data_IF_568675222717
#
_entry.id   IF_568675222717
#
_cell.length_a   1.000
_cell.length_b   1.000
_cell.length_c   1.000
_cell.angle_alpha   90.00
_cell.angle_beta   90.00
_cell.angle_gamma   90.00
#
_symmetry.space_group_name_H-M   'P 1'
#
loop_
_entity.id
_entity.type
_entity.pdbx_description
1 polymer ?
#
# COMPACT_ATOMS: atom_id res chain seq x y z
N UNK A 1 -53.47 37.51 43.09
CA UNK A 1 -53.75 37.26 41.80
C UNK A 1 -52.99 37.52 41.05
N UNK A 2 -51.14 36.82 40.69
CA UNK A 2 -50.92 35.76 40.84
C UNK A 2 -49.34 35.48 40.76
N UNK A 3 -48.67 35.26 41.95
CA UNK A 3 -47.47 35.37 41.95
C UNK A 3 -46.96 33.66 40.21
N UNK A 4 -46.11 35.08 39.57
CA UNK A 4 -45.45 33.85 38.83
C UNK A 4 -44.13 33.46 39.05
N UNK A 5 -44.02 32.27 39.70
CA UNK A 5 -42.94 31.59 40.00
C UNK A 5 -41.99 31.41 38.93
N UNK A 6 -40.86 32.34 38.87
CA UNK A 6 -39.58 31.61 37.69
C UNK A 6 -39.21 30.00 37.88
N UNK A 7 -39.82 29.19 37.35
CA UNK A 7 -39.47 27.88 37.28
C UNK A 7 -38.14 27.81 36.91
N UNK A 8 -36.94 27.83 37.73
CA UNK A 8 -35.34 27.76 37.30
C UNK A 8 -35.35 26.44 36.42
N UNK A 9 -35.07 26.35 35.63
CA UNK A 9 -35.03 25.20 34.42
C UNK A 9 -33.29 24.31 35.00
N UNK A 10 -33.96 23.36 35.99
CA UNK A 10 -32.64 22.33 36.60
C UNK A 10 -31.69 22.35 35.19
N UNK A 11 -30.40 22.04 35.43
CA UNK A 11 -29.91 21.55 34.59
C UNK A 11 -29.72 20.49 34.24
N UNK A 12 -30.64 20.29 33.02
CA UNK A 12 -30.60 19.09 32.50
C UNK A 12 -29.72 18.17 32.41
N UNK A 13 -29.75 16.57 33.01
CA UNK A 13 -28.32 15.93 32.59
C UNK A 13 -27.62 16.22 31.23
N UNK A 14 -26.62 16.60 30.43
CA UNK A 14 -25.96 16.62 29.12
C UNK A 14 -25.75 15.09 28.83
N UNK A 15 -26.32 14.36 28.02
CA UNK A 15 -25.99 13.02 27.90
C UNK A 15 -24.93 12.77 27.02
N UNK A 16 -24.65 13.85 26.40
CA UNK A 16 -23.45 13.63 25.12
C UNK A 16 -22.36 13.49 26.08
N UNK A 17 -22.26 14.79 27.24
CA UNK A 17 -21.09 14.77 27.92
C UNK A 17 -20.71 13.60 28.89
N UNK A 18 -21.85 13.18 29.68
CA UNK A 18 -21.89 11.89 30.21
C UNK A 18 -21.11 10.68 29.25
N UNK A 19 -21.86 10.49 28.02
CA UNK A 19 -21.80 9.60 27.54
C UNK A 19 -19.89 9.84 26.35
N UNK A 20 -19.19 10.73 25.96
CA UNK A 20 -18.00 11.19 26.04
C UNK A 20 -17.15 10.73 27.22
N UNK A 21 -17.73 10.70 28.27
CA UNK A 21 -17.01 10.22 29.58
C UNK A 21 -17.06 8.97 29.51
N UNK A 22 -18.14 8.33 29.54
CA UNK A 22 -18.04 6.81 29.35
C UNK A 22 -17.05 6.36 28.14
N UNK A 23 -16.90 6.77 26.86
CA UNK A 23 -16.11 6.47 26.03
C UNK A 23 -14.28 6.98 26.86
N UNK A 24 -14.08 8.19 27.10
CA UNK A 24 -13.03 8.31 27.81
C UNK A 24 -12.58 6.67 29.27
N UNK A 25 -12.96 6.81 29.51
CA UNK A 25 -13.29 6.02 30.72
C UNK A 25 -12.88 4.34 30.33
N UNK A 26 -13.91 3.85 28.83
CA UNK A 26 -13.07 2.52 28.13
C UNK A 26 -12.12 2.93 27.64
N UNK A 27 -11.20 4.19 26.95
CA UNK A 27 -10.52 4.11 26.01
C UNK A 27 -9.05 4.12 27.22
N UNK A 28 -9.06 4.70 28.41
CA UNK A 28 -8.24 4.41 29.89
C UNK A 28 -7.81 2.54 30.35
N UNK A 29 -9.56 2.75 30.26
CA UNK A 29 -9.01 1.28 30.72
C UNK A 29 -8.89 -0.31 29.63
N UNK A 30 -8.78 0.29 28.59
CA UNK A 30 -8.52 -0.40 27.47
C UNK A 30 -6.93 -0.21 27.33
N UNK A 31 -6.09 0.86 27.82
CA UNK A 31 -4.94 1.22 27.80
C UNK A 31 -3.99 0.76 29.12
N UNK A 32 -4.80 0.52 30.08
CA UNK A 32 -4.39 0.31 31.11
C UNK A 32 -4.57 -1.23 30.97
N UNK A 33 -5.54 -2.36 30.61
CA UNK A 33 -5.61 -3.41 30.14
C UNK A 33 -4.73 -4.10 29.20
N UNK A 34 -4.06 -3.32 28.48
CA UNK A 34 -2.96 -3.47 27.46
C UNK A 34 -1.53 -3.21 28.00
N UNK A 35 -1.52 -2.54 28.61
CA UNK A 35 -0.78 -2.32 29.80
C UNK A 35 0.06 -3.18 30.60
N UNK A 36 -1.24 -3.93 31.20
CA UNK A 36 -1.36 -4.76 32.28
C UNK A 36 -0.72 -5.96 31.57
N UNK A 37 -1.68 -6.13 30.34
CA UNK A 37 -0.92 -7.46 29.70
C UNK A 37 0.40 -7.38 29.47
N UNK A 38 0.79 -6.18 28.94
CA UNK A 38 2.48 -6.12 28.69
C UNK A 38 3.21 -6.49 29.72
N UNK A 39 2.67 -6.38 31.07
CA UNK A 39 3.49 -6.48 31.83
C UNK A 39 4.22 -7.97 32.86
N UNK A 40 2.78 -8.48 31.97
CA UNK A 40 3.04 -9.86 32.34
C UNK A 40 3.53 -11.00 30.99
N UNK A 41 3.75 -9.88 30.61
CA UNK A 41 5.11 -10.73 29.47
C UNK A 41 6.49 -10.39 29.82
N UNK A 42 7.68 -11.60 30.01
CA UNK A 42 8.76 -11.48 29.98
C UNK A 42 9.70 -11.32 28.80
N UNK A 43 9.73 -9.95 28.49
CA UNK A 43 9.67 -8.82 27.15
C UNK A 43 10.20 -7.57 27.53
N UNK A 44 11.77 -7.69 27.22
CA UNK A 44 12.94 -6.06 27.21
C UNK A 44 12.07 -5.66 26.15
N UNK A 45 11.85 -4.54 25.93
CA UNK A 45 11.37 -3.49 25.03
C UNK A 45 12.36 -2.60 24.22
N UNK A 46 12.07 -2.52 23.25
CA UNK A 46 13.85 -2.24 22.70
C UNK A 46 13.08 -1.32 21.08
N UNK A 47 12.55 -0.15 21.68
CA UNK A 47 11.62 0.90 21.05
C UNK A 47 12.74 2.09 20.60
N UNK A 48 14.35 2.02 21.24
CA UNK A 48 15.29 2.71 20.59
C UNK A 48 16.36 2.23 19.35
N UNK A 49 15.56 1.13 18.79
CA UNK A 49 16.25 -0.15 17.83
C UNK A 49 14.97 0.71 16.32
N UNK A 50 13.56 1.17 16.74
CA UNK A 50 12.81 1.38 15.70
C UNK A 50 13.00 2.20 14.44
N UNK A 51 13.77 3.34 14.91
CA UNK A 51 14.30 4.33 14.07
C UNK A 51 15.00 4.01 12.68
N UNK A 52 15.91 2.94 12.82
CA UNK A 52 16.54 2.32 12.13
C UNK A 52 15.94 1.56 10.57
N UNK A 53 14.58 1.06 10.91
CA UNK A 53 13.77 0.70 9.78
C UNK A 53 13.14 1.54 8.90
N UNK A 54 12.99 3.09 9.37
CA UNK A 54 12.87 3.75 8.59
C UNK A 54 13.79 4.77 7.88
N UNK A 55 15.20 5.01 8.50
CA UNK A 55 16.33 5.39 7.89
C UNK A 55 17.61 4.92 8.36
N UNK A 56 18.40 4.71 7.93
CA UNK A 56 19.78 4.09 8.24
C UNK A 56 20.68 4.84 8.16
N UNK A 57 21.90 4.66 8.47
CA UNK A 57 23.52 4.75 7.84
C UNK A 57 24.22 3.95 7.47
N UNK A 58 24.62 3.21 6.30
CA UNK A 58 24.87 2.55 6.21
C UNK A 58 26.20 3.01 5.85
N UNK A 59 27.38 2.06 6.15
CA UNK A 59 28.79 2.46 6.10
C UNK A 59 29.55 1.46 4.92
N UNK A 60 29.71 1.90 3.60
CA UNK A 60 30.20 1.06 2.27
C UNK A 60 31.44 1.63 2.14
N UNK A 61 32.19 0.68 2.59
CA UNK A 61 33.33 -0.02 2.16
C UNK A 61 34.08 -0.26 0.87
N UNK A 62 34.49 0.73 -0.01
CA UNK A 62 35.42 0.81 -0.92
C UNK A 62 36.44 0.17 -1.37
N UNK A 63 36.73 -1.22 -1.63
CA UNK A 63 37.29 -2.18 -1.61
C UNK A 63 38.35 -2.37 -2.88
N UNK A 64 39.84 -2.72 -2.97
CA UNK A 64 40.33 -2.97 -3.85
C UNK A 64 40.28 -4.33 -5.09
N UNK A 65 40.04 -4.30 -6.17
CA UNK A 65 39.63 -5.21 -6.62
C UNK A 65 41.17 -5.82 -7.45
N UNK A 66 41.93 -4.47 -7.58
CA UNK A 66 43.20 -5.21 -8.05
C UNK A 66 44.81 -5.15 -6.49
N UNK A 67 45.65 -5.68 -6.80
CA UNK A 67 46.62 -6.01 -6.38
C UNK A 67 47.91 -4.71 -6.60
N UNK A 68 48.28 -3.80 -5.96
CA UNK A 68 49.26 -2.75 -6.15
C UNK A 68 49.98 -1.83 -5.33
N UNK A 69 50.25 -0.66 -5.50
CA UNK A 69 50.57 0.65 -4.76
C UNK A 69 49.70 1.46 -4.82
N UNK A 70 49.40 2.52 -3.85
CA UNK A 70 48.42 3.09 -4.05
C UNK A 70 49.68 4.42 -5.08
N UNK A 71 49.07 4.46 -6.24
CA UNK A 71 50.29 5.63 -6.91
C UNK A 71 49.71 7.16 -6.56
N UNK A 72 48.43 7.93 -6.24
CA UNK A 72 47.98 9.01 -5.84
C UNK A 72 46.67 8.62 -5.35
N UNK A 73 47.08 9.87 -4.27
CA UNK A 73 45.49 10.32 -3.37
C UNK A 73 45.41 11.49 -3.52
N UNK A 74 44.20 12.07 -4.88
CA UNK A 74 43.70 13.08 -5.24
C UNK A 74 41.92 13.66 -4.54
N UNK A 75 42.14 14.62 -4.06
CA UNK A 75 41.23 15.18 -3.75
C UNK A 75 40.31 15.50 -4.56
N UNK A 76 39.30 15.61 -4.86
CA UNK A 76 38.19 16.16 -5.91
C UNK A 76 36.86 16.48 -5.17
N UNK A 77 36.89 18.22 -4.58
CA UNK A 77 36.09 18.74 -4.26
C UNK A 77 35.43 18.29 -2.88
N UNK A 78 34.70 17.51 -2.21
CA UNK A 78 34.32 16.46 -1.14
C UNK A 78 35.00 14.92 -1.28
N UNK A 79 35.08 14.60 -2.40
CA UNK A 79 35.51 13.21 -2.89
C UNK A 79 37.42 13.27 -3.03
N UNK A 80 37.26 11.77 -2.44
CA UNK A 80 38.79 11.29 -2.60
C UNK A 80 38.69 10.10 -3.61
N UNK A 81 40.11 10.30 -4.41
CA UNK A 81 40.26 9.46 -5.71
C UNK A 81 41.30 9.00 -5.27
N UNK A 82 41.16 7.49 -5.29
CA UNK A 82 42.74 6.80 -5.14
C UNK A 82 42.87 6.03 -6.33
N UNK A 83 44.41 6.12 -6.88
CA UNK A 83 44.78 4.95 -7.66
C UNK A 83 45.57 4.30 -7.36
N UNK A 84 44.98 2.94 -7.25
CA UNK A 84 45.82 1.81 -7.32
C UNK A 84 46.46 1.61 -8.71
N UNK A 85 47.77 1.28 -8.89
CA UNK A 85 48.96 0.53 -9.58
C UNK A 85 49.53 -0.50 -9.51
N UNK A 86 48.88 -1.76 -10.53
CA UNK A 86 49.24 -3.35 -10.66
C UNK A 86 49.50 -3.42 -11.33
N UNK A 87 50.33 -4.75 -11.60
CA UNK A 87 51.45 -5.27 -12.48
C UNK A 87 50.65 -5.30 -13.86
N UNK A 88 50.74 -3.86 -14.59
CA UNK A 88 49.98 -3.87 -15.93
C UNK A 88 48.75 -3.07 -16.27
N UNK A 89 47.77 -2.70 -14.91
CA UNK A 89 46.59 -2.13 -14.75
C UNK A 89 46.54 -1.18 -13.73
N UNK A 90 45.57 -0.32 -13.86
CA UNK A 90 45.41 1.04 -13.08
C UNK A 90 44.05 1.21 -13.10
N UNK A 91 43.55 0.98 -11.61
CA UNK A 91 42.33 1.00 -11.74
C UNK A 91 42.13 2.48 -10.57
N UNK A 92 40.87 3.28 -10.44
CA UNK A 92 40.30 4.34 -10.11
C UNK A 92 39.35 3.87 -8.98
N UNK A 93 39.58 4.58 -7.76
CA UNK A 93 38.57 4.11 -7.25
C UNK A 93 38.06 5.74 -6.14
N UNK A 94 36.41 5.74 -6.40
CA UNK A 94 36.02 7.17 -5.89
C UNK A 94 35.63 7.25 -4.70
N UNK A 95 35.93 7.78 -3.85
CA UNK A 95 35.43 7.48 -1.79
C UNK A 95 34.74 8.65 -2.04
N UNK A 96 33.50 9.09 -1.69
CA UNK A 96 32.89 10.12 -1.16
C UNK A 96 32.96 10.40 0.12
N UNK A 97 33.63 11.92 0.77
CA UNK A 97 33.66 12.17 1.95
C UNK A 97 35.78 11.60 1.95
N UNK A 98 36.54 12.31 3.10
CA UNK A 98 37.20 12.07 3.69
C UNK A 98 37.86 10.92 4.30
N UNK A 99 37.23 9.81 4.54
CA UNK A 99 37.65 8.76 5.12
C UNK A 99 38.34 7.69 4.62
N UNK A 100 39.39 7.98 4.24
CA UNK A 100 40.67 7.36 3.81
C UNK A 100 41.04 6.70 4.69
N UNK A 101 41.37 5.26 4.34
CA UNK A 101 41.77 4.17 5.23
C UNK A 101 43.35 3.99 4.48
N UNK A 102 43.80 4.69 3.49
CA UNK A 102 44.91 4.14 2.61
C UNK A 102 45.90 5.46 2.37
N UNK A 103 47.24 5.38 2.27
CA UNK A 103 48.00 6.41 1.96
C UNK A 103 48.78 6.45 0.16
N UNK A 104 49.43 7.27 0.23
CA UNK A 104 49.99 7.33 -1.04
C UNK A 104 51.53 6.54 -0.80
N UNK A 105 51.57 5.18 -2.04
CA UNK A 105 53.34 4.43 -1.40
C UNK A 105 52.63 3.66 -0.63
N UNK A 106 51.42 2.83 -0.28
CA UNK A 106 51.26 2.30 0.53
C UNK A 106 50.78 0.35 -0.18
N UNK A 107 51.23 -0.25 -0.38
CA UNK A 107 50.75 -2.02 -0.90
C UNK A 107 49.54 -2.27 -0.11
N UNK A 108 48.65 -2.65 -1.31
CA UNK A 108 47.46 -2.95 -1.36
C UNK A 108 46.98 -4.24 -1.96
N UNK A 109 46.04 -5.58 -1.38
CA UNK A 109 45.83 -6.26 -1.77
C UNK A 109 44.37 -6.17 -2.28
N UNK A 110 44.27 -7.21 -3.07
CA UNK A 110 42.97 -7.87 -3.61
C UNK A 110 42.02 -7.97 -2.59
N UNK A 111 40.83 -7.30 -2.47
CA UNK A 111 39.72 -7.23 -1.14
C UNK A 111 39.80 -6.23 0.06
N UNK A 112 41.16 -5.81 0.25
CA UNK A 112 41.64 -4.53 1.45
C UNK A 112 40.88 -3.27 0.97
N UNK A 113 40.28 -2.61 2.01
CA UNK A 113 39.63 -1.09 1.96
C UNK A 113 40.39 0.01 2.16
N UNK A 114 39.91 0.59 1.02
CA UNK A 114 41.01 1.93 0.75
C UNK A 114 40.34 2.84 1.26
N UNK A 115 38.88 2.82 1.78
CA UNK A 115 38.33 3.69 2.28
C UNK A 115 36.50 3.53 2.73
N UNK A 116 36.00 4.50 3.51
CA UNK A 116 34.70 3.73 3.68
C UNK A 116 33.63 5.63 3.91
N UNK A 117 32.51 5.82 3.20
CA UNK A 117 31.76 6.11 2.91
C UNK A 117 30.41 6.23 3.77
N UNK A 118 29.62 6.71 4.72
CA UNK A 118 28.19 7.01 4.89
C UNK A 118 27.31 7.06 3.92
N UNK A 119 26.79 6.30 3.85
CA UNK A 119 24.90 6.77 2.97
C UNK A 119 23.98 6.20 3.78
N UNK A 120 23.15 7.30 3.47
CA UNK A 120 21.75 7.49 4.07
C UNK A 120 20.80 6.33 2.98
N UNK A 121 20.19 5.40 3.85
CA UNK A 121 19.50 4.40 3.07
C UNK A 121 18.00 4.23 4.04
N UNK A 122 17.40 3.93 2.57
CA UNK A 122 15.80 3.90 3.31
C UNK A 122 15.88 2.58 4.18
N UNK A 123 15.09 2.26 5.04
CA UNK A 123 14.83 1.27 6.09
C UNK A 123 13.86 0.62 5.46
N UNK A 124 13.64 -0.89 5.82
CA UNK A 124 12.76 -1.51 5.19
C UNK A 124 11.34 -1.56 5.49
N UNK A 125 10.92 -0.63 6.45
CA UNK A 125 9.48 -0.43 6.30
C UNK A 125 9.03 0.34 5.67
N UNK A 126 9.54 1.59 5.43
CA UNK A 126 9.37 2.82 4.51
C UNK A 126 9.76 2.19 3.22
N UNK A 127 10.67 1.36 2.63
CA UNK A 127 10.43 0.74 0.83
C UNK A 127 9.43 -0.20 1.74
N UNK A 128 9.03 -1.04 2.18
CA UNK A 128 7.73 -1.63 2.48
C UNK A 128 6.55 -1.40 2.34
N UNK A 129 6.30 -0.15 2.66
CA UNK A 129 4.89 1.32 3.28
C UNK A 129 4.40 1.34 1.51
N UNK A 130 6.12 2.06 0.63
CA UNK A 130 6.41 2.30 -0.65
C UNK A 130 5.24 1.13 -1.57
N UNK A 131 5.95 -0.23 -1.69
CA UNK A 131 5.15 -1.39 -2.77
C UNK A 131 4.03 -1.47 -2.03
N UNK A 132 3.73 -1.53 -1.10
CA UNK A 132 2.24 -1.47 -0.28
C UNK A 132 1.11 -0.36 -1.11
N UNK A 133 1.92 1.23 -1.10
CA UNK A 133 0.82 1.91 -1.63
C UNK A 133 1.51 1.76 -3.25
N UNK A 134 2.19 1.56 -4.05
CA UNK A 134 2.36 0.97 -5.23
C UNK A 134 1.30 -0.13 -5.79
N UNK A 135 1.37 -0.89 -5.29
CA UNK A 135 0.87 -2.38 -5.79
C UNK A 135 -0.63 -2.46 -5.27
N UNK A 136 -1.11 -1.10 -4.73
CA UNK A 136 -2.49 -1.22 -4.47
C UNK A 136 -2.93 -0.22 -4.84
N UNK A 137 -2.23 0.74 -5.67
CA UNK A 137 -2.65 1.72 -6.81
C UNK A 137 -2.71 1.54 -7.99
N UNK A 138 -1.60 0.47 -8.33
CA UNK A 138 -2.22 -0.10 -9.53
C UNK A 138 -3.14 -1.23 -9.67
N UNK A 139 -3.19 -2.07 -9.02
CA UNK A 139 -4.44 -3.28 -9.04
C UNK A 139 -6.08 -2.38 -8.83
N UNK A 140 -5.91 -1.34 -8.18
CA UNK A 140 -6.65 -0.43 -8.10
C UNK A 140 -7.38 -0.01 -9.19
N UNK A 141 -6.59 0.86 -10.01
CA UNK A 141 -6.20 1.27 -11.44
C UNK A 141 -7.27 0.02 -12.44
N UNK A 142 -6.57 -0.94 -12.40
CA UNK A 142 -6.82 -1.90 -13.48
C UNK A 142 -8.46 -2.61 -12.80
N UNK A 143 -8.81 -2.84 -11.84
CA UNK A 143 -9.88 -3.07 -11.07
C UNK A 143 -10.83 -2.05 -10.95
N UNK A 144 -10.84 -0.95 -11.20
CA UNK A 144 -11.55 -0.20 -11.75
C UNK A 144 -12.41 0.17 -12.78
N UNK A 145 -11.09 -0.05 -13.96
CA UNK A 145 -11.26 -0.64 -15.40
C UNK A 145 -12.37 -1.72 -16.06
N UNK A 146 -11.69 -3.39 -14.92
CA UNK A 146 -12.35 -4.35 -15.02
C UNK A 146 -13.39 -4.33 -14.41
N UNK A 147 -13.82 -3.64 -13.41
CA UNK A 147 -15.25 -3.45 -13.01
C UNK A 147 -16.38 -2.79 -13.45
N UNK A 148 -15.79 -1.44 -14.34
CA UNK A 148 -16.50 -0.92 -15.18
C UNK A 148 -17.30 -2.12 -16.35
N UNK A 149 -16.25 -2.15 -16.78
CA UNK A 149 -16.89 -2.81 -18.15
C UNK A 149 -17.90 -3.98 -17.48
N UNK A 150 -17.02 -4.70 -16.23
CA UNK A 150 -18.31 -6.37 -15.85
C UNK A 150 -19.24 -5.46 -15.41
N UNK A 151 -19.36 -4.83 -14.32
CA UNK A 151 -20.78 -3.63 -14.39
C UNK A 151 -21.76 -3.31 -15.23
N UNK A 152 -21.13 -2.59 -16.14
CA UNK A 152 -21.91 -2.45 -17.00
C UNK A 152 -22.71 -3.30 -17.84
N UNK A 153 -21.95 -4.56 -17.97
CA UNK A 153 -21.88 -6.05 -18.55
C UNK A 153 -23.02 -6.97 -17.97
N UNK A 154 -23.47 -6.86 -16.35
CA UNK A 154 -24.16 -7.30 -15.50
C UNK A 154 -25.45 -6.74 -15.34
N UNK A 155 -25.54 -5.53 -15.95
CA UNK A 155 -26.67 -4.71 -16.84
C UNK A 155 -27.65 -5.18 -17.92
N UNK A 156 -26.62 -5.49 -18.48
CA UNK A 156 -26.66 -5.50 -19.69
C UNK A 156 -28.32 -6.95 -20.04
N UNK A 157 -29.06 -6.24 -21.37
CA UNK A 157 -29.84 -7.14 -21.57
C UNK A 157 -29.34 -8.25 -22.74
N UNK A 158 -28.20 -8.62 -22.93
CA UNK A 158 -27.29 -9.65 -23.62
C UNK A 158 -27.41 -10.30 -22.54
N UNK A 159 -27.67 -11.97 -22.82
CA UNK A 159 -27.52 -13.00 -22.11
C UNK A 159 -26.35 -13.70 -21.62
N UNK A 160 -25.43 -13.49 -22.70
CA UNK A 160 -24.16 -14.07 -22.76
C UNK A 160 -23.24 -12.65 -21.57
N UNK A 161 -23.60 -11.78 -22.07
CA UNK A 161 -22.36 -10.63 -21.31
C UNK A 161 -22.81 -10.52 -19.83
N UNK A 162 -24.02 -10.63 -18.97
CA UNK A 162 -25.12 -11.09 -17.94
C UNK A 162 -24.70 -11.89 -17.20
N UNK A 163 -24.40 -13.49 -17.82
CA UNK A 163 -24.06 -14.73 -17.29
C UNK A 163 -22.33 -14.44 -17.22
N UNK A 164 -21.80 -14.08 -18.46
CA UNK A 164 -20.26 -14.25 -18.02
C UNK A 164 -19.85 -13.15 -16.76
N UNK A 165 -20.43 -11.83 -16.86
CA UNK A 165 -20.29 -10.91 -15.55
C UNK A 165 -20.79 -11.25 -14.45
N UNK A 166 -22.05 -12.29 -14.31
CA UNK A 166 -22.33 -12.76 -12.58
C UNK A 166 -20.97 -13.71 -12.37
N UNK A 167 -21.09 -14.72 -13.34
CA UNK A 167 -19.82 -15.96 -13.14
C UNK A 167 -18.71 -15.35 -12.54
N UNK A 168 -18.40 -14.26 -13.32
CA UNK A 168 -16.84 -13.78 -12.61
C UNK A 168 -16.96 -13.37 -11.25
N UNK A 169 -17.77 -12.66 -11.29
CA UNK A 169 -18.63 -11.79 -9.86
C UNK A 169 -18.60 -12.86 -8.72
N UNK A 170 -19.21 -13.63 -8.80
CA UNK A 170 -19.92 -14.58 -7.65
C UNK A 170 -18.58 -15.26 -7.42
N UNK A 171 -17.62 -16.01 -8.84
CA UNK A 171 -16.48 -16.71 -8.34
C UNK A 171 -15.95 -15.68 -7.38
N UNK A 172 -15.12 -15.00 -7.69
CA UNK A 172 -14.49 -14.13 -7.45
C UNK A 172 -14.60 -13.44 -5.84
N UNK A 173 -15.74 -13.46 -5.73
CA UNK A 173 -16.13 -12.54 -4.50
C UNK A 173 -16.63 -13.85 -3.70
N UNK A 174 -17.03 -15.18 -3.92
CA UNK A 174 -16.97 -16.64 -3.53
C UNK A 174 -16.17 -16.97 -2.88
N UNK A 175 -15.31 -16.65 -3.03
CA UNK A 175 -13.35 -17.15 -3.11
C UNK A 175 -12.51 -16.72 -2.04
N UNK A 176 -12.00 -16.79 -1.46
CA UNK A 176 -10.97 -16.08 -0.14
C UNK A 176 -9.60 -15.87 -1.13
N UNK A 177 -9.55 -14.33 -1.09
CA UNK A 177 -8.27 -13.57 -1.50
C UNK A 177 -7.23 -14.56 -1.86
N UNK A 178 -6.96 -14.69 -0.18
CA UNK A 178 -5.50 -15.59 -0.02
C UNK A 178 -4.88 -16.56 -1.03
N UNK A 179 -6.26 -17.44 -1.21
CA UNK A 179 -6.43 -18.77 -2.19
C UNK A 179 -6.56 -18.31 -3.88
N UNK A 180 -6.70 -16.76 -4.31
CA UNK A 180 -7.10 -16.26 -5.03
C UNK A 180 -5.59 -15.96 -6.26
N UNK A 181 -4.36 -15.65 -4.79
CA UNK A 181 -3.17 -15.10 -4.88
C UNK A 181 -2.17 -16.21 -5.17
N UNK A 182 -2.39 -17.17 -4.38
CA UNK A 182 -1.86 -18.28 -4.94
C UNK A 182 -2.15 -19.04 -6.14
N UNK A 183 -3.08 -18.97 -6.69
CA UNK A 183 -3.62 -19.63 -7.82
C UNK A 183 -3.26 -18.56 -8.97
N UNK A 184 -2.62 -17.46 -8.84
CA UNK A 184 -2.21 -16.48 -9.58
C UNK A 184 -0.65 -16.71 -9.61
N UNK A 185 -0.05 -16.89 -8.53
CA UNK A 185 1.07 -17.06 -8.44
C UNK A 185 1.68 -18.70 -8.98
N UNK A 186 1.13 -19.46 -8.31
CA UNK A 186 1.72 -20.59 -8.35
C UNK A 186 1.35 -21.60 -9.06
N UNK A 187 0.20 -21.29 -10.23
CA UNK A 187 -0.42 -21.72 -11.12
C UNK A 187 -0.57 -20.86 -12.50
N UNK A 188 -1.23 -19.75 -12.11
CA UNK A 188 -1.15 -19.10 -13.52
C UNK A 188 0.40 -18.52 -14.03
N UNK A 189 0.95 -18.04 -12.75
CA UNK A 189 2.37 -17.66 -13.05
C UNK A 189 3.31 -18.22 -13.79
N UNK A 190 2.96 -19.49 -13.45
CA UNK A 190 3.74 -20.53 -13.39
C UNK A 190 3.56 -20.97 -15.28
N UNK A 191 2.61 -21.10 -15.17
CA UNK A 191 2.03 -21.50 -16.62
C UNK A 191 2.34 -20.63 -17.69
N UNK A 192 2.17 -19.14 -17.53
CA UNK A 192 1.97 -18.52 -18.26
C UNK A 192 3.39 -18.21 -18.86
N UNK A 193 4.42 -18.05 -17.50
CA UNK A 193 6.15 -17.51 -17.91
C UNK A 193 6.28 -18.81 -19.15
N UNK A 194 5.95 -20.08 -18.66
CA UNK A 194 6.65 -21.25 -19.56
C UNK A 194 6.14 -21.49 -20.90
N UNK A 195 4.83 -20.68 -20.86
CA UNK A 195 4.35 -20.60 -22.62
C UNK A 195 5.17 -19.05 -23.16
N UNK A 196 5.39 -18.31 -22.56
CA UNK A 196 5.76 -17.09 -22.84
C UNK A 196 7.78 -17.67 -23.35
N UNK A 197 8.59 -18.49 -22.56
CA UNK A 197 9.58 -19.02 -23.08
C UNK A 197 9.50 -19.77 -23.88
N UNK A 198 8.20 -21.00 -24.20
CA UNK A 198 8.54 -21.30 -25.42
C UNK A 198 8.30 -20.77 -26.46
N UNK A 199 7.51 -19.26 -26.16
CA UNK A 199 7.36 -18.83 -27.42
C UNK A 199 8.81 -17.62 -28.25
N UNK A 200 9.73 -17.92 -27.02
CA UNK A 200 10.61 -16.84 -27.13
C UNK A 200 10.27 -15.61 -26.75
N UNK A 201 9.35 -15.10 -25.72
CA UNK A 201 8.87 -13.96 -25.53
C UNK A 201 9.74 -13.93 -23.44
N UNK A 202 9.45 -12.64 -23.51
CA UNK A 202 10.06 -11.89 -22.05
C UNK A 202 9.05 -13.11 -20.72
N UNK A 203 9.89 -12.87 -19.54
CA UNK A 203 9.18 -13.62 -18.64
C UNK A 203 8.36 -12.85 -17.81
N UNK A 204 7.51 -12.52 -17.31
CA UNK A 204 6.25 -11.26 -16.65
C UNK A 204 6.94 -11.25 -14.98
N UNK A 205 8.00 -10.48 -14.57
CA UNK A 205 7.83 -10.29 -12.66
C UNK A 205 6.82 -10.88 -11.76
N UNK A 206 7.06 -11.27 -10.20
CA UNK A 206 6.23 -11.76 -10.35
C UNK A 206 4.87 -10.63 -8.76
N UNK A 207 5.79 -9.62 -9.63
CA UNK A 207 5.11 -8.66 -8.45
C UNK A 207 3.21 -8.02 -9.60
N UNK A 208 3.65 -8.50 -10.63
CA UNK A 208 2.32 -8.31 -11.39
C UNK A 208 1.58 -9.57 -11.72
N UNK A 209 1.76 -11.18 -11.03
CA UNK A 209 0.86 -11.98 -11.05
C UNK A 209 0.14 -11.07 -9.22
N UNK A 210 0.73 -10.95 -8.59
CA UNK A 210 0.52 -10.38 -7.26
C UNK A 210 -1.06 -9.04 -7.55
N UNK A 211 0.15 -8.15 -8.76
CA UNK A 211 -1.20 -6.56 -8.91
C UNK A 211 -2.56 -7.82 -9.44
N UNK A 212 -2.45 -8.20 -10.70
CA UNK A 212 -3.45 -8.73 -11.31
C UNK A 212 -4.54 -9.82 -10.23
N UNK A 213 -4.02 -10.49 -9.46
CA UNK A 213 -4.88 -11.02 -8.54
C UNK A 213 -5.71 -9.80 -7.98
N UNK A 214 -4.98 -9.10 -7.01
CA UNK A 214 -5.61 -7.58 -6.91
C UNK A 214 -6.38 -7.07 -7.70
N UNK A 215 -6.55 -6.73 -8.83
CA UNK A 215 -7.00 -5.94 -9.63
C UNK A 215 -8.13 -6.38 -9.95
N UNK A 216 -7.99 -8.25 -9.93
CA UNK A 216 -9.32 -9.05 -10.46
C UNK A 216 -10.14 -9.43 -9.49
N UNK A 217 -9.55 -9.04 -7.44
CA UNK A 217 -10.37 -9.21 -6.78
C UNK A 217 -11.02 -7.96 -6.30
N UNK A 218 -10.39 -7.24 -6.89
CA UNK A 218 -10.85 -5.72 -6.38
C UNK A 218 -11.99 -5.47 -8.06
N UNK A 219 -11.60 -5.52 -8.63
CA UNK A 219 -12.64 -5.60 -9.99
C UNK A 219 -14.22 -6.35 -9.95
N UNK A 220 -14.38 -7.34 -9.02
CA UNK A 220 -15.58 -7.95 -8.89
C UNK A 220 -16.53 -7.36 -8.12
N UNK A 221 -15.74 -6.37 -7.01
CA UNK A 221 -16.41 -5.50 -5.80
C UNK A 221 -16.68 -4.34 -6.57
N UNK A 222 -15.88 -3.59 -7.59
CA UNK A 222 -15.88 -2.56 -8.37
C UNK A 222 -17.02 -2.61 -9.45
N UNK A 223 -17.67 -3.91 -9.86
CA UNK A 223 -18.60 -4.28 -10.69
C UNK A 223 -19.82 -3.94 -10.07
N UNK A 224 -20.15 -4.67 -8.48
CA UNK A 224 -20.85 -4.57 -8.01
C UNK A 224 -21.11 -2.61 -7.75
N UNK A 225 -20.10 -2.19 -7.12
CA UNK A 225 -20.38 -0.64 -6.67
C UNK A 225 -21.12 -0.26 -8.09
N UNK A 226 -20.85 -0.39 -9.04
CA UNK A 226 -21.32 0.26 -10.76
C UNK A 226 -22.47 -0.26 -10.59
N UNK A 227 -22.87 -1.53 -10.37
CA UNK A 227 -24.22 -1.97 -10.85
C UNK A 227 -25.21 -1.31 -9.42
N UNK A 228 -24.29 -1.30 -8.68
CA UNK A 228 -25.80 -1.03 -7.41
C UNK A 228 -25.51 0.92 -7.43
N UNK A 229 -24.83 1.69 -8.23
CA UNK A 229 -24.51 3.10 -8.14
C UNK A 229 -26.00 3.19 -9.64
N UNK A 230 -25.91 2.38 -10.29
CA UNK A 230 -26.64 2.56 -11.73
C UNK A 230 -28.24 2.02 -11.12
N UNK A 231 -28.79 1.19 -10.27
CA UNK A 231 -29.58 0.54 -10.19
C UNK A 231 -30.47 1.54 -8.51
N UNK A 232 -29.13 2.33 -7.98
CA UNK A 232 -30.02 3.03 -7.07
C UNK A 232 -30.50 4.67 -8.21
N UNK A 233 -30.68 4.95 -9.09
CA UNK A 233 -31.18 5.92 -9.95
C UNK A 233 -32.26 5.70 -10.08
N UNK A 234 -33.33 6.26 -9.37
CA UNK A 234 -34.61 6.42 -9.64
C UNK A 234 -35.12 6.23 -11.06
N UNK A 235 -36.18 5.15 -11.14
CA UNK A 235 -36.74 4.07 -12.44
C UNK A 235 -37.32 5.56 -13.31
N UNK A 236 -38.10 6.29 -13.07
CA UNK A 236 -38.81 7.35 -13.55
C UNK A 236 -37.63 8.63 -14.36
N UNK A 237 -36.65 8.63 -14.02
CA UNK A 237 -35.54 9.00 -14.75
C UNK A 237 -35.24 8.40 -16.09
N UNK A 238 -35.36 7.00 -16.31
CA UNK A 238 -35.24 6.46 -17.68
C UNK A 238 -36.71 6.12 -18.11
N UNK A 239 -37.33 6.32 -17.69
CA UNK A 239 -38.65 6.27 -18.34
C UNK A 239 -39.20 7.55 -18.60
N UNK A 240 -38.79 8.74 -18.05
CA UNK A 240 -38.79 10.07 -18.61
C UNK A 240 -37.93 10.44 -20.07
N UNK A 241 -36.81 10.19 -19.80
CA UNK A 241 -36.21 10.05 -21.00
C UNK A 241 -36.67 9.13 -22.07
N UNK A 242 -37.25 7.80 -21.93
CA UNK A 242 -37.65 6.79 -22.59
C UNK A 242 -38.75 7.59 -23.41
N UNK A 243 -39.99 8.35 -22.97
CA UNK A 243 -40.87 9.18 -23.21
C UNK A 243 -40.71 10.49 -23.98
N UNK A 244 -39.64 10.94 -23.75
CA UNK A 244 -39.13 11.98 -24.67
C UNK A 244 -37.95 11.39 -25.77
N UNK A 245 -38.20 9.77 -26.03
CA UNK A 245 -37.76 9.58 -27.36
C UNK A 245 -36.04 9.44 -27.30
N UNK A 246 -35.81 9.33 -26.56
CA UNK A 246 -34.41 9.18 -26.32
C UNK A 246 -34.28 7.68 -26.67
N UNK A 247 -32.83 6.91 -27.05
CA UNK A 247 -33.30 5.76 -27.21
C UNK A 247 -32.07 5.04 -25.89
N UNK A 248 -32.45 3.89 -25.45
CA UNK A 248 -31.68 3.57 -24.10
C UNK A 248 -30.39 3.68 -23.63
N UNK A 249 -29.52 3.62 -25.14
CA UNK A 249 -28.47 3.85 -24.92
C UNK A 249 -28.15 5.34 -24.67
N UNK A 250 -28.80 6.19 -25.47
CA UNK A 250 -28.39 7.96 -25.20
C UNK A 250 -28.74 8.11 -23.49
N UNK A 251 -30.11 7.30 -23.31
CA UNK A 251 -30.53 7.94 -21.98
C UNK A 251 -29.55 7.72 -20.76
N UNK A 252 -29.13 6.32 -21.18
CA UNK A 252 -28.23 5.77 -20.33
C UNK A 252 -26.95 6.65 -20.19
N UNK A 253 -26.24 6.87 -21.41
CA UNK A 253 -24.84 7.89 -21.12
C UNK A 253 -25.35 9.26 -20.98
N UNK A 254 -26.21 10.00 -21.23
CA UNK A 254 -26.76 10.84 -20.81
C UNK A 254 -27.15 11.25 -19.75
N UNK A 255 -27.86 10.69 -19.08
CA UNK A 255 -28.82 11.22 -17.56
C UNK A 255 -28.83 10.17 -16.61
N UNK A 256 -28.56 8.83 -16.91
CA UNK A 256 -28.59 7.89 -15.73
C UNK A 256 -26.80 7.58 -15.30
N UNK A 257 -26.07 7.73 -16.17
CA UNK A 257 -24.23 7.21 -15.76
C UNK A 257 -23.82 8.73 -14.98
N UNK A 258 -24.27 9.83 -15.51
CA UNK A 258 -23.46 10.87 -14.87
C UNK A 258 -24.13 10.80 -13.43
N UNK A 259 -25.37 10.89 -13.33
CA UNK A 259 -25.74 10.49 -11.67
C UNK A 259 -25.08 9.37 -10.98
N UNK A 260 -24.85 8.44 -11.55
CA UNK A 260 -24.63 7.05 -10.83
C UNK A 260 -23.10 7.29 -10.33
N UNK A 261 -22.23 7.98 -11.30
CA UNK A 261 -20.85 8.54 -11.07
C UNK A 261 -20.67 8.84 -9.60
N UNK A 262 -21.55 10.21 -9.34
CA UNK A 262 -21.46 10.74 -8.26
C UNK A 262 -21.88 9.68 -7.28
N UNK A 263 -22.73 8.45 -7.06
CA UNK A 263 -23.00 7.61 -6.21
C UNK A 263 -21.85 6.42 -6.09
N UNK A 264 -21.76 6.23 -7.27
CA UNK A 264 -20.33 5.20 -7.23
C UNK A 264 -18.64 5.55 -6.57
N UNK A 265 -18.55 7.07 -6.54
CA UNK A 265 -17.22 7.92 -6.22
C UNK A 265 -17.00 7.09 -5.10
N UNK A 266 -18.01 7.44 -3.82
CA UNK A 266 -17.62 7.40 -2.52
C UNK A 266 -17.37 5.88 -1.92
N UNK A 267 -18.53 4.55 -2.33
CA UNK A 267 -17.72 3.51 -2.44
C UNK A 267 -16.29 2.92 -3.21
N UNK A 268 -15.74 3.47 -4.07
CA UNK A 268 -14.61 3.01 -4.80
C UNK A 268 -13.54 3.59 -4.12
N UNK A 269 -13.84 4.54 -3.39
CA UNK A 269 -13.12 5.54 -2.08
C UNK A 269 -12.47 4.28 -0.95
N UNK A 270 -13.89 3.64 -0.65
CA UNK A 270 -13.79 2.60 0.47
C UNK A 270 -13.33 1.17 -0.11
N UNK A 271 -13.48 0.88 -1.55
CA UNK A 271 -12.51 -0.20 -2.16
C UNK A 271 -11.62 -0.01 -1.80
N UNK A 272 -10.80 1.26 -2.60
CA UNK A 272 -8.99 1.69 -2.32
C UNK A 272 -8.49 1.16 -0.84
N UNK A 273 -9.05 1.97 -0.12
CA UNK A 273 -8.61 1.84 1.33
C UNK A 273 -8.74 0.53 1.99
N UNK A 274 -9.62 -0.54 1.61
CA UNK A 274 -9.79 -1.76 1.53
C UNK A 274 -8.53 -2.49 0.92
N UNK A 275 -8.51 -2.26 -0.36
CA UNK A 275 -7.18 -2.93 -1.09
C UNK A 275 -6.26 -2.68 -0.72
N UNK A 276 -5.32 -1.40 -0.24
CA UNK A 276 -3.92 -1.60 0.62
C UNK A 276 -4.15 -2.50 1.94
N UNK A 277 -4.87 -2.57 2.87
CA UNK A 277 -5.13 -3.88 3.68
C UNK A 277 -4.92 -4.97 2.95
N UNK A 278 -5.96 -5.58 2.18
CA UNK A 278 -5.95 -6.95 1.60
C UNK A 278 -4.21 -7.09 0.77
N UNK A 279 -3.85 -5.94 0.55
CA UNK A 279 -2.24 -6.26 -0.46
C UNK A 279 -1.48 -6.63 0.61
N UNK A 280 -1.99 -6.80 2.10
CA UNK A 280 -0.88 -7.58 2.73
C UNK A 280 -0.78 -8.92 2.76
N UNK A 281 -1.73 -9.63 2.02
CA UNK A 281 -1.84 -11.17 1.56
C UNK A 281 -0.61 -11.39 0.73
N UNK A 282 -0.15 -10.24 -0.09
CA UNK A 282 0.66 -10.16 -1.14
C UNK A 282 2.15 -11.22 -0.47
N UNK A 283 2.52 -10.61 0.75
CA UNK A 283 3.82 -11.35 1.85
C UNK A 283 3.56 -13.04 1.56
N UNK A 284 2.72 -13.41 1.02
CA UNK A 284 2.90 -14.92 1.06
C UNK A 284 3.41 -15.71 -0.18
N UNK A 285 3.72 -14.62 -1.33
CA UNK A 285 4.29 -14.79 -2.83
C UNK A 285 5.84 -14.21 -2.31
N UNK A 286 6.08 -14.18 -1.29
CA UNK A 286 7.49 -13.34 -0.92
C UNK A 286 7.36 -11.66 -1.45
N UNK A 287 6.35 -11.41 -1.72
CA UNK A 287 6.36 -9.61 -2.26
C UNK A 287 6.49 -8.89 -1.03
N UNK A 288 7.44 -8.20 -0.89
CA UNK A 288 8.53 -7.50 0.44
C UNK A 288 7.45 -6.28 0.18
N UNK A 289 5.90 -6.12 1.05
CA UNK A 289 5.74 -5.34 1.37
C UNK A 289 5.39 -4.84 2.40
N UNK A 290 4.33 -4.13 3.09
CA UNK A 290 4.49 -3.48 4.75
C UNK A 290 4.62 -4.47 5.74
N UNK A 291 3.60 -5.82 5.41
CA UNK A 291 3.76 -6.70 6.41
C UNK A 291 4.80 -7.67 6.12
N UNK A 292 5.09 -8.14 5.15
CA UNK A 292 6.12 -9.21 4.86
C UNK A 292 7.62 -8.05 5.39
N UNK A 293 7.72 -6.87 5.02
CA UNK A 293 8.91 -6.53 5.62
C UNK A 293 8.94 -6.19 6.96
N UNK A 294 7.34 -6.17 7.95
CA UNK A 294 7.51 -6.29 9.41
C UNK A 294 8.06 -7.71 9.81
N UNK A 295 7.76 -9.04 8.86
CA UNK A 295 8.12 -9.96 9.17
C UNK A 295 9.38 -10.56 9.24
N UNK A 296 9.84 -10.18 7.88
CA UNK A 296 11.33 -10.12 8.23
C UNK A 296 12.24 -9.18 9.03
N UNK A 297 11.92 -8.29 9.42
CA UNK A 297 12.29 -7.46 10.47
C UNK A 297 12.23 -8.24 11.79
N UNK A 298 10.68 -8.92 12.18
CA UNK A 298 10.49 -9.10 13.42
C UNK A 298 11.71 -10.84 13.54
N UNK A 299 11.96 -11.19 12.43
CA UNK A 299 12.50 -12.54 12.15
C UNK A 299 14.05 -11.99 12.35
N UNK A 300 14.65 -10.91 11.86
CA UNK A 300 16.21 -10.73 11.73
C UNK A 300 16.43 -10.05 13.53
N UNK A 301 15.41 -9.73 14.32
CA UNK A 301 16.02 -8.48 15.10
C UNK A 301 15.25 -9.02 16.53
N UNK A 302 14.75 -10.11 16.78
CA UNK A 302 13.72 -10.48 17.13
C UNK A 302 13.34 -9.84 18.05
N UNK A 303 12.38 -8.52 17.75
CA UNK A 303 11.33 -7.53 18.35
C UNK A 303 10.42 -7.92 18.05
N UNK A 304 9.71 -8.96 18.38
CA UNK A 304 7.85 -8.81 17.40
C UNK A 304 7.07 -8.23 17.86
N UNK A 305 6.75 -7.55 19.98
CA UNK A 305 5.86 -6.63 20.02
C UNK A 305 6.16 -4.74 19.16
N UNK A 306 6.96 -4.54 19.10
CA UNK A 306 7.56 -3.12 18.66
C UNK A 306 7.36 -3.33 17.00
N UNK A 307 7.44 -4.13 16.69
CA UNK A 307 7.84 -4.02 14.95
C UNK A 307 6.46 -4.56 14.42
N UNK A 308 5.39 -5.01 14.96
CA UNK A 308 3.89 -5.42 15.01
C UNK A 308 2.83 -4.12 15.12
N UNK A 309 3.18 -3.31 16.81
CA UNK A 309 3.14 -2.19 16.61
C UNK A 309 3.30 -1.36 16.03
N UNK A 310 4.58 -0.91 15.24
CA UNK A 310 4.61 -0.25 14.33
C UNK A 310 3.69 -0.05 12.88
N UNK A 311 3.95 -1.58 11.99
CA UNK A 311 3.04 -2.24 11.31
C UNK A 311 1.77 -1.40 11.22
N UNK A 312 0.83 -2.12 12.09
CA UNK A 312 -0.32 -1.62 12.63
C UNK A 312 -0.62 -0.02 12.74
N UNK A 313 0.61 0.77 13.29
CA UNK A 313 -0.03 2.12 13.41
C UNK A 313 0.42 2.44 11.37
N UNK A 314 1.74 2.15 10.99
CA UNK A 314 1.42 2.50 9.47
C UNK A 314 0.49 2.22 8.29
N UNK A 315 -0.34 1.02 8.69
CA UNK A 315 -1.87 0.90 8.28
C UNK A 315 -2.27 1.59 8.63
N UNK A 316 -2.52 2.21 9.97
CA UNK A 316 -3.86 2.94 9.96
C UNK A 316 -3.29 4.69 10.07
N UNK A 317 -2.41 4.82 9.74
CA UNK A 317 -1.76 6.46 9.45
C UNK A 317 -2.30 6.32 7.67
N UNK A 318 -2.16 5.55 7.00
CA UNK A 318 -2.13 5.61 5.78
C UNK A 318 -3.31 5.76 5.32
N UNK A 319 -4.19 4.25 5.67
CA UNK A 319 -5.29 3.91 5.59
C UNK A 319 -6.40 5.62 6.05
N UNK A 320 -6.35 5.80 7.36
CA UNK A 320 -6.68 7.01 7.95
C UNK A 320 -6.78 8.36 7.17
N UNK A 321 -5.37 8.69 6.53
CA UNK A 321 -4.90 9.85 5.88
C UNK A 321 -5.92 9.69 4.68
N UNK A 322 -5.96 8.77 4.72
CA UNK A 322 -7.14 8.38 3.00
C UNK A 322 -8.23 8.80 2.77
N UNK A 323 -8.81 7.85 4.07
CA UNK A 323 -9.90 8.37 4.39
C UNK A 323 -10.55 10.01 4.49
N UNK A 324 -9.77 10.44 5.15
CA UNK A 324 -9.64 12.11 5.49
C UNK A 324 -9.73 12.71 4.40
N UNK A 325 -8.54 12.25 3.10
CA UNK A 325 -8.69 12.84 2.28
C UNK A 325 -9.83 12.37 1.26
N UNK A 326 -10.45 11.81 1.30
CA UNK A 326 -11.70 10.83 0.66
C UNK A 326 -12.55 11.56 1.22
N UNK A 327 -13.24 11.64 2.34
CA UNK A 327 -14.04 12.55 3.00
C UNK A 327 -14.18 14.30 2.27
N UNK A 328 -12.99 14.87 2.43
CA UNK A 328 -12.85 15.71 2.05
C UNK A 328 -12.87 15.83 0.60
N UNK A 329 -12.66 15.68 -0.14
CA UNK A 329 -13.31 15.18 -1.54
C UNK A 329 -14.95 14.99 -1.83
N UNK A 330 -15.35 14.13 -1.02
CA UNK A 330 -16.53 13.88 -1.15
C UNK A 330 -17.73 15.04 -0.75
N UNK A 331 -17.08 15.81 0.55
CA UNK A 331 -18.00 17.30 0.72
C UNK A 331 -17.82 18.01 -0.48
N UNK A 332 -16.42 18.19 -1.16
CA UNK A 332 -16.12 19.33 -1.99
C UNK A 332 -17.35 19.21 -3.41
N UNK A 333 -17.84 17.67 -3.20
CA UNK A 333 -18.50 17.35 -4.21
C UNK A 333 -19.69 17.14 -4.66
N UNK A 334 -20.12 17.07 -3.04
CA UNK A 334 -21.71 16.97 -2.86
C UNK A 334 -22.14 18.51 -2.70
N UNK A 335 -21.13 19.48 -2.39
CA UNK A 335 -21.41 20.72 -2.46
C UNK A 335 -21.35 21.54 -4.00
N UNK A 336 -21.33 20.67 -5.44
CA UNK A 336 -21.04 20.88 -6.75
C UNK A 336 -21.84 20.41 -7.78
#
# INVERSE_FOLDING_TARGET
MSDTEQVESRPGFDKSKFWMGVYIALMIVLCIGFYWATTQTDYIWRWNRIPRYFYYVDTIEVRSEIEGEVSSVTAKGDDSVVIVQGAGESEYYTIPGSNLLVAEGETIYMGDTLGSYQEKKMGMLLHGLLITIEVSFVSIVFGILLGLFTGLARISDNPCLKWCAITYIEIIRGTPLLVQIMMWYFVLGTIINKLLEKASLFTIPDIWYGVASLAIFAGAYVAEIVRAGIQSIHKGQMEAARSLGMAKATAMRKIILPQAFKRILPPLAGQFISLIKDSSLLGVIALRELTKATREAVTTSLMPYELWFVCALMYLALTFALSMFVQYLEKRTAEA
#
